data_IF_206574554869
#
_entry.id   IF_206574554869
#
_cell.length_a   1.000
_cell.length_b   1.000
_cell.length_c   1.000
_cell.angle_alpha   90.00
_cell.angle_beta   90.00
_cell.angle_gamma   90.00
#
_symmetry.space_group_name_H-M   'P 1'
#
loop_
_entity.id
_entity.type
_entity.pdbx_description
1 polymer ?
#
# COMPACT_ATOMS: atom_id res chain seq x y z
N UNK A 1 35.50 -17.02 -5.52
CA UNK A 1 34.37 -16.30 -6.21
C UNK A 1 34.96 -15.62 -7.12
N UNK A 2 33.57 -15.19 -8.50
CA UNK A 2 33.50 -14.57 -9.35
C UNK A 2 34.34 -13.49 -9.66
N UNK A 3 35.24 -12.77 -8.42
CA UNK A 3 35.89 -11.97 -7.99
C UNK A 3 37.10 -12.37 -8.75
N UNK A 4 37.72 -13.37 -7.75
CA UNK A 4 38.86 -14.07 -7.62
C UNK A 4 39.40 -13.91 -9.81
N UNK A 5 38.35 -15.02 -9.97
CA UNK A 5 38.49 -15.25 -11.07
C UNK A 5 38.74 -13.55 -12.31
N UNK A 6 37.95 -12.63 -11.93
CA UNK A 6 37.93 -11.56 -12.79
C UNK A 6 39.45 -10.98 -12.58
N UNK A 7 39.81 -10.89 -11.26
CA UNK A 7 41.48 -10.18 -10.84
C UNK A 7 42.32 -11.28 -11.76
N UNK A 8 42.09 -12.75 -11.34
CA UNK A 8 43.30 -13.08 -12.60
C UNK A 8 43.28 -12.90 -14.16
N UNK A 9 42.07 -13.03 -14.21
CA UNK A 9 42.34 -12.17 -15.85
C UNK A 9 42.40 -11.25 -16.49
N UNK A 10 42.47 -10.60 -15.55
CA UNK A 10 43.01 -8.66 -15.68
C UNK A 10 44.24 -8.77 -15.66
N UNK A 11 45.52 -9.73 -15.09
CA UNK A 11 46.47 -9.82 -14.70
C UNK A 11 47.13 -10.56 -15.67
N UNK A 12 46.62 -11.47 -16.34
CA UNK A 12 46.89 -12.56 -17.97
C UNK A 12 46.56 -11.93 -18.86
N UNK A 13 45.51 -10.56 -19.26
CA UNK A 13 45.36 -9.87 -20.08
C UNK A 13 46.20 -8.78 -20.39
N UNK A 14 46.62 -7.88 -19.14
CA UNK A 14 47.90 -6.52 -18.59
C UNK A 14 49.00 -6.95 -18.86
N UNK A 15 49.74 -8.48 -19.06
CA UNK A 15 50.90 -8.57 -19.67
C UNK A 15 50.98 -8.66 -20.90
N UNK A 16 51.67 -7.20 -21.42
CA UNK A 16 52.35 -7.21 -22.52
C UNK A 16 52.38 -8.58 -23.57
N UNK A 17 52.46 -8.92 -24.51
CA UNK A 17 52.76 -9.66 -25.69
C UNK A 17 53.89 -10.73 -25.83
N UNK A 18 54.83 -10.18 -24.66
CA UNK A 18 56.28 -11.40 -24.88
C UNK A 18 55.73 -12.19 -23.81
N UNK A 19 54.99 -12.78 -22.93
CA UNK A 19 54.27 -13.37 -22.05
C UNK A 19 54.19 -14.86 -22.43
N UNK A 20 52.89 -14.12 -23.56
CA UNK A 20 52.48 -15.33 -24.24
C UNK A 20 53.30 -16.31 -24.75
N UNK A 21 54.63 -16.56 -25.37
CA UNK A 21 55.64 -16.88 -25.98
C UNK A 21 56.38 -18.06 -25.31
N UNK A 22 56.06 -18.62 -23.94
CA UNK A 22 57.02 -19.38 -22.65
C UNK A 22 55.75 -20.73 -23.26
N UNK A 23 56.41 -21.81 -23.47
CA UNK A 23 55.88 -22.98 -23.52
C UNK A 23 55.11 -23.56 -22.23
N UNK A 24 55.62 -23.26 -20.86
CA UNK A 24 55.45 -22.89 -19.48
C UNK A 24 53.85 -22.28 -19.60
N UNK A 25 54.52 -20.92 -19.96
CA UNK A 25 53.15 -19.65 -19.71
C UNK A 25 51.52 -20.43 -20.36
N UNK A 26 51.92 -20.75 -21.41
CA UNK A 26 51.15 -21.26 -22.65
C UNK A 26 50.45 -23.23 -21.76
N UNK A 27 51.38 -23.44 -21.34
CA UNK A 27 50.72 -25.20 -20.69
C UNK A 27 50.05 -24.51 -19.45
N UNK A 28 50.71 -23.70 -18.30
CA UNK A 28 49.44 -22.92 -17.40
C UNK A 28 48.74 -22.37 -17.39
N UNK A 29 48.44 -21.75 -18.87
CA UNK A 29 47.09 -21.48 -19.14
C UNK A 29 46.25 -22.10 -19.99
N UNK A 30 46.58 -22.69 -20.48
CA UNK A 30 45.39 -24.13 -21.00
C UNK A 30 45.01 -25.13 -20.19
N UNK A 31 46.25 -25.61 -19.08
CA UNK A 31 45.86 -26.29 -17.67
C UNK A 31 44.96 -25.46 -17.02
N UNK A 32 45.28 -24.15 -16.73
CA UNK A 32 44.25 -24.03 -15.52
C UNK A 32 42.64 -22.91 -16.33
N UNK A 33 42.57 -23.36 -17.83
CA UNK A 33 41.50 -23.25 -18.78
C UNK A 33 40.61 -24.38 -18.62
N UNK A 34 41.73 -25.68 -18.97
CA UNK A 34 40.79 -26.85 -18.77
C UNK A 34 40.30 -27.52 -17.27
N UNK A 35 40.83 -26.81 -16.20
CA UNK A 35 41.22 -27.43 -14.94
C UNK A 35 39.49 -27.20 -14.57
N UNK A 36 39.59 -25.20 -14.33
CA UNK A 36 37.97 -24.38 -14.39
C UNK A 36 37.36 -24.34 -15.35
N UNK A 37 37.30 -24.63 -16.62
CA UNK A 37 36.20 -24.51 -17.61
C UNK A 37 34.96 -25.36 -16.83
N UNK A 38 35.08 -26.57 -16.28
CA UNK A 38 34.16 -27.53 -15.94
C UNK A 38 33.60 -26.47 -14.84
N UNK A 39 34.02 -26.15 -13.52
CA UNK A 39 33.66 -25.04 -12.87
C UNK A 39 32.77 -24.08 -13.00
N UNK A 40 33.70 -23.33 -14.11
CA UNK A 40 32.93 -21.86 -14.53
C UNK A 40 31.48 -22.52 -15.91
N UNK A 41 31.84 -23.42 -16.52
CA UNK A 41 30.21 -23.84 -16.51
C UNK A 41 29.29 -24.30 -15.94
N UNK A 42 29.44 -25.30 -14.74
CA UNK A 42 28.81 -25.46 -13.89
C UNK A 42 28.16 -24.49 -13.15
N UNK A 43 28.91 -23.19 -12.94
CA UNK A 43 28.53 -22.15 -12.47
C UNK A 43 27.42 -20.96 -13.19
N UNK A 44 27.75 -21.22 -14.96
CA UNK A 44 27.13 -20.89 -15.52
C UNK A 44 25.75 -21.66 -16.03
N UNK A 45 25.34 -22.36 -15.22
CA UNK A 45 24.64 -23.39 -15.88
C UNK A 45 23.75 -23.72 -14.84
N UNK A 46 24.31 -23.08 -12.88
CA UNK A 46 23.65 -23.48 -11.97
C UNK A 46 22.73 -22.01 -11.86
N UNK A 47 21.69 -22.18 -12.74
CA UNK A 47 20.50 -21.43 -12.22
C UNK A 47 19.23 -21.73 -11.15
N UNK A 48 19.79 -21.21 -9.82
CA UNK A 48 19.06 -21.20 -9.12
C UNK A 48 17.48 -20.71 -9.10
N UNK A 49 17.00 -20.08 -10.22
CA UNK A 49 15.93 -19.53 -10.62
C UNK A 49 15.34 -20.81 -10.91
N UNK A 50 15.90 -21.64 -11.50
CA UNK A 50 15.26 -22.65 -12.78
C UNK A 50 14.35 -24.17 -11.44
N UNK A 51 15.06 -24.22 -10.20
CA UNK A 51 14.05 -24.89 -9.06
C UNK A 51 13.48 -23.97 -8.10
N UNK A 52 13.04 -22.34 -8.29
CA UNK A 52 12.83 -22.07 -7.79
C UNK A 52 11.25 -21.47 -8.02
N UNK A 53 12.01 -21.75 -9.59
CA UNK A 53 10.42 -21.58 -10.40
C UNK A 53 10.03 -23.02 -10.19
N UNK A 54 10.15 -23.91 -10.30
CA UNK A 54 10.15 -25.45 -10.33
C UNK A 54 8.98 -25.73 -9.27
N UNK A 55 10.30 -25.06 -8.00
CA UNK A 55 8.81 -25.12 -6.47
C UNK A 55 7.78 -24.25 -7.11
N UNK A 56 7.57 -23.15 -6.95
CA UNK A 56 6.39 -22.10 -7.05
C UNK A 56 5.76 -22.50 -7.81
N UNK A 57 5.83 -23.18 -9.34
CA UNK A 57 5.09 -23.93 -10.16
C UNK A 57 4.30 -25.30 -9.57
N UNK A 58 4.79 -26.05 -8.79
CA UNK A 58 4.55 -26.90 -8.15
C UNK A 58 3.68 -26.72 -7.23
N UNK A 59 3.75 -25.57 -5.88
CA UNK A 59 2.79 -24.88 -5.58
C UNK A 59 1.94 -24.25 -5.81
N UNK A 60 1.94 -23.88 -7.11
CA UNK A 60 0.50 -23.39 -8.04
C UNK A 60 -0.39 -24.67 -8.21
N UNK A 61 0.55 -25.44 -9.08
CA UNK A 61 -0.39 -26.90 -9.73
C UNK A 61 -1.11 -28.07 -8.38
N UNK A 62 -0.40 -27.68 -7.04
CA UNK A 62 -0.91 -28.51 -5.96
C UNK A 62 -2.26 -27.49 -5.61
N UNK A 63 -2.40 -26.63 -5.61
CA UNK A 63 -3.98 -25.72 -5.54
C UNK A 63 -3.45 -25.58 -4.10
N UNK A 64 -2.42 -25.65 -3.40
CA UNK A 64 -2.37 -25.11 -2.28
C UNK A 64 -1.72 -23.93 -2.13
N UNK A 65 -2.03 -22.77 -2.72
CA UNK A 65 -1.73 -21.71 -2.82
C UNK A 65 -2.34 -20.87 -4.01
N UNK A 66 -3.20 -19.95 -3.62
CA UNK A 66 -3.74 -18.12 -4.63
C UNK A 66 -2.84 -17.60 -4.56
N UNK A 67 -2.09 -17.11 -5.17
CA UNK A 67 -1.30 -15.57 -4.98
C UNK A 67 -2.43 -14.31 -5.12
N UNK A 68 -1.64 -13.53 -4.18
CA UNK A 68 -3.19 -12.43 -4.44
C UNK A 68 -2.83 -12.09 -6.18
N UNK A 69 -3.91 -11.27 -6.21
CA UNK A 69 -3.84 -10.46 -7.20
C UNK A 69 -3.86 -9.01 -7.27
N UNK A 70 -4.07 -8.08 -8.45
CA UNK A 70 -4.13 -6.77 -8.34
C UNK A 70 -5.12 -6.13 -7.83
N UNK A 71 -6.20 -7.07 -7.70
CA UNK A 71 -7.68 -6.85 -7.09
C UNK A 71 -7.28 -6.82 -5.58
N UNK A 72 -6.64 -7.84 -5.22
CA UNK A 72 -6.60 -7.94 -3.60
C UNK A 72 -5.80 -6.87 -3.28
N UNK A 73 -4.58 -7.11 -4.08
CA UNK A 73 -3.49 -5.53 -3.44
C UNK A 73 -5.00 -3.83 -3.02
N UNK A 74 -5.37 -3.74 -4.31
CA UNK A 74 -5.87 -2.61 -4.17
C UNK A 74 -7.15 -2.97 -3.29
N UNK A 75 -7.62 -4.38 -2.88
CA UNK A 75 -8.70 -4.20 -1.85
C UNK A 75 -8.20 -3.79 -0.66
N UNK A 76 -6.85 -4.72 -0.30
CA UNK A 76 -6.55 -4.11 1.00
C UNK A 76 -5.94 -2.72 1.05
N UNK A 77 -4.92 -2.07 -0.34
CA UNK A 77 -5.17 -0.83 0.17
C UNK A 77 -6.46 -0.10 0.72
N UNK A 78 -7.78 0.22 0.39
CA UNK A 78 -8.94 0.29 -0.08
C UNK A 78 -9.51 0.20 1.94
N UNK A 79 -9.05 -0.86 1.87
CA UNK A 79 -9.36 -1.83 3.34
C UNK A 79 -8.39 -0.65 4.54
N UNK A 80 -7.16 -0.20 4.38
CA UNK A 80 -6.39 0.21 5.26
C UNK A 80 -6.48 1.83 5.28
N UNK A 81 -7.23 2.83 4.38
CA UNK A 81 -7.36 3.95 3.70
C UNK A 81 -8.91 4.14 4.72
N UNK A 82 -9.71 3.05 4.81
CA UNK A 82 -11.33 2.89 5.20
C UNK A 82 -10.21 2.67 6.75
N UNK A 83 -9.74 1.86 7.55
CA UNK A 83 -9.05 2.42 8.69
C UNK A 83 -8.52 3.52 9.82
N UNK A 84 -7.71 3.95 8.53
CA UNK A 84 -6.89 5.32 8.58
C UNK A 84 -8.29 6.45 8.86
N UNK A 85 -9.23 6.69 7.87
CA UNK A 85 -9.91 7.33 8.07
C UNK A 85 -10.95 7.38 9.65
N UNK A 86 -11.36 5.87 9.80
CA UNK A 86 -12.21 5.48 11.14
C UNK A 86 -11.42 5.73 12.21
N UNK A 87 -10.28 5.53 12.33
CA UNK A 87 -9.53 6.26 13.36
C UNK A 87 -8.56 7.16 13.72
N UNK A 88 -8.86 8.14 12.38
CA UNK A 88 -8.23 9.01 12.15
C UNK A 88 -6.68 8.96 12.71
N UNK A 89 -6.24 8.28 11.56
CA UNK A 89 -4.42 7.35 11.79
C UNK A 89 -4.05 8.85 10.95
N UNK A 90 -2.73 8.94 11.47
CA UNK A 90 -1.62 9.77 10.92
C UNK A 90 -1.17 8.91 9.75
N UNK A 91 -1.12 9.16 8.48
CA UNK A 91 -0.41 9.01 7.52
C UNK A 91 1.47 8.44 7.49
N UNK A 92 2.12 9.00 8.63
CA UNK A 92 3.21 9.00 8.90
C UNK A 92 3.02 8.07 9.84
N UNK A 93 2.75 8.03 10.80
CA UNK A 93 2.79 7.09 11.77
C UNK A 93 2.16 5.27 11.09
N UNK A 94 1.26 5.57 9.89
CA UNK A 94 0.75 4.18 9.35
C UNK A 94 2.21 3.87 8.81
N UNK A 95 3.05 5.04 7.82
CA UNK A 95 4.45 4.50 7.31
C UNK A 95 5.31 4.23 8.03
N UNK A 96 5.44 4.78 9.10
CA UNK A 96 6.06 4.16 10.04
C UNK A 96 6.46 2.85 10.98
N UNK A 97 4.86 2.11 10.42
CA UNK A 97 4.38 1.17 11.04
C UNK A 97 3.96 1.09 12.36
N UNK A 98 3.29 2.27 13.02
CA UNK A 98 2.40 2.11 14.12
C UNK A 98 0.92 2.73 13.86
N UNK A 99 0.80 1.38 14.64
CA UNK A 99 -0.79 1.49 14.67
C UNK A 99 -1.29 1.48 15.85
N UNK A 100 -2.30 2.61 16.11
CA UNK A 100 -3.04 3.71 17.66
C UNK A 100 -1.77 2.86 18.46
N UNK A 101 -2.25 2.55 19.53
CA UNK A 101 -2.29 2.42 20.67
C UNK A 101 -1.33 1.02 21.09
N UNK A 102 -1.22 0.25 19.52
CA UNK A 102 -0.43 -0.75 19.57
C UNK A 102 0.89 -1.16 19.90
N UNK A 103 1.19 -1.91 21.11
CA UNK A 103 2.94 -2.11 21.08
C UNK A 103 3.11 -2.64 19.69
N UNK A 104 2.70 -3.27 18.65
CA UNK A 104 3.22 -3.66 17.16
C UNK A 104 3.25 -2.80 17.13
N UNK A 105 4.73 -3.08 16.40
CA UNK A 105 5.86 -2.30 15.43
C UNK A 105 5.69 -3.16 14.12
N UNK A 106 5.34 -2.33 12.87
CA UNK A 106 5.61 -3.03 11.55
C UNK A 106 6.57 -2.46 11.01
N UNK A 107 6.60 -3.41 9.93
CA UNK A 107 7.37 -3.12 8.86
C UNK A 107 7.38 -1.47 8.51
N UNK A 108 8.45 -0.50 8.41
CA UNK A 108 7.91 0.62 7.77
C UNK A 108 8.35 0.65 6.27
N UNK A 109 7.16 1.20 5.66
CA UNK A 109 6.72 1.14 4.33
C UNK A 109 7.58 2.40 3.77
N UNK A 110 8.39 2.18 2.47
CA UNK A 110 9.57 2.61 1.71
C UNK A 110 8.35 3.93 0.83
N UNK A 111 9.26 5.00 0.28
CA UNK A 111 8.72 5.84 -0.71
C UNK A 111 7.34 5.05 -1.58
N UNK A 112 8.20 3.69 -2.35
CA UNK A 112 7.81 2.76 -3.86
C UNK A 112 6.23 2.31 -3.19
N UNK A 113 5.63 2.05 -1.33
CA UNK A 113 4.75 1.57 -0.89
C UNK A 113 4.09 2.60 -0.88
N UNK A 114 4.53 3.96 -0.84
CA UNK A 114 3.59 5.02 -0.28
C UNK A 114 3.09 5.78 -1.51
N UNK A 115 3.73 5.65 -2.56
CA UNK A 115 3.41 5.58 -4.09
C UNK A 115 2.19 4.72 -4.62
N UNK A 116 2.51 3.45 -4.03
CA UNK A 116 1.29 2.44 -4.41
C UNK A 116 -0.07 2.68 -4.43
N UNK A 117 0.27 3.12 -2.65
CA UNK A 117 -0.97 3.34 -2.06
C UNK A 117 -1.86 4.76 -2.50
N UNK A 118 -0.94 5.66 -2.65
CA UNK A 118 -1.37 6.92 -3.48
C UNK A 118 -1.82 6.60 -4.78
N UNK A 119 -1.20 5.73 -5.31
CA UNK A 119 -1.59 5.27 -6.76
C UNK A 119 -3.12 4.25 -6.30
N UNK A 120 -3.45 3.72 -5.92
CA UNK A 120 -4.77 2.84 -5.94
C UNK A 120 -6.02 3.94 -5.00
N UNK A 121 -5.52 4.94 -3.95
CA UNK A 121 -6.68 5.85 -3.78
C UNK A 121 -6.90 6.84 -5.16
N UNK A 122 -6.05 7.03 -5.89
CA UNK A 122 -6.46 8.16 -6.87
C UNK A 122 -6.87 7.60 -8.57
N UNK A 123 -6.96 5.84 -7.86
CA UNK A 123 -7.97 5.77 -9.34
C UNK A 123 -8.94 4.68 -8.78
N UNK A 124 -9.59 5.40 -6.87
CA UNK A 124 -10.28 5.13 -6.81
C UNK A 124 -11.28 6.60 -6.43
N UNK A 125 -10.71 7.45 -7.16
CA UNK A 125 -11.41 8.61 -7.17
C UNK A 125 -10.68 9.58 -5.89
N UNK A 126 -10.07 8.96 -4.70
CA UNK A 126 -10.21 9.56 -3.62
C UNK A 126 -9.28 10.13 -3.35
N UNK A 127 -8.82 11.42 -3.84
CA UNK A 127 -7.98 12.73 -4.33
C UNK A 127 -7.67 12.75 -2.75
N UNK A 128 -8.37 13.03 -1.53
CA UNK A 128 -8.41 13.35 -0.28
C UNK A 128 -7.12 12.44 0.57
N UNK A 129 -7.28 11.21 0.34
CA UNK A 129 -5.54 10.51 0.11
C UNK A 129 -4.76 10.39 -0.91
N UNK A 130 -4.84 10.33 -1.64
CA UNK A 130 -4.40 10.56 -2.59
C UNK A 130 -2.90 11.65 -2.59
N UNK A 131 -3.58 12.80 -2.32
CA UNK A 131 -2.46 13.99 -1.48
C UNK A 131 -1.92 13.60 -0.06
N UNK A 132 -2.40 12.92 1.05
CA UNK A 132 -1.83 12.50 2.01
C UNK A 132 -0.44 11.70 1.37
N UNK A 133 -0.64 10.42 0.47
CA UNK A 133 0.34 9.62 0.70
C UNK A 133 1.32 9.77 -0.36
N UNK A 134 1.00 11.08 -1.54
CA UNK A 134 1.81 11.22 -2.30
C UNK A 134 2.90 12.43 -1.53
N UNK A 135 2.55 13.16 -0.80
CA UNK A 135 3.31 14.03 0.18
C UNK A 135 4.11 13.40 1.25
N UNK A 136 4.00 12.03 1.69
CA UNK A 136 4.58 11.48 2.35
C UNK A 136 5.97 10.20 1.52
N UNK A 137 5.40 9.90 0.28
CA UNK A 137 6.13 9.42 -0.86
C UNK A 137 6.91 10.20 -1.23
N UNK A 138 6.78 11.56 -1.30
CA UNK A 138 8.08 12.52 -1.61
C UNK A 138 8.39 12.57 -0.60
N UNK A 139 8.29 12.86 1.08
CA UNK A 139 9.34 13.01 1.87
C UNK A 139 10.34 12.02 2.46
N UNK A 140 9.37 10.43 2.08
CA UNK A 140 10.69 9.66 2.46
C UNK A 140 11.38 9.42 0.76
N UNK A 141 11.09 10.20 -0.54
CA UNK A 141 11.87 9.88 -1.54
C UNK A 141 12.80 10.65 -1.27
N UNK A 142 13.08 11.33 -0.46
CA UNK A 142 14.56 12.27 -0.31
C UNK A 142 15.20 11.79 0.64
N UNK A 143 14.37 10.89 1.57
CA UNK A 143 15.84 10.02 2.62
C UNK A 143 16.24 9.20 2.19
N UNK A 144 15.73 8.18 1.05
CA UNK A 144 16.09 6.62 0.60
C UNK A 144 17.28 7.12 -0.26
N UNK A 145 18.58 6.32 0.05
CA UNK A 145 19.82 6.38 -0.48
C UNK A 145 19.36 5.40 -2.30
N UNK A 146 18.29 4.76 -2.24
CA UNK A 146 18.07 3.90 -3.19
C UNK A 146 16.69 4.40 -3.61
N UNK A 147 16.30 5.46 -4.59
CA UNK A 147 14.91 5.37 -4.79
C UNK A 147 14.30 4.33 -5.20
N UNK A 148 13.26 4.56 -4.23
CA UNK A 148 12.01 3.16 -4.51
C UNK A 148 11.10 3.19 -5.63
N UNK A 149 10.58 4.80 -5.56
CA UNK A 149 9.80 5.92 -6.40
C UNK A 149 10.28 6.58 -7.26
N UNK A 150 9.75 7.13 -8.51
CA UNK A 150 10.07 8.17 -9.07
C UNK A 150 9.23 9.51 -8.93
N UNK A 151 10.14 10.34 -8.54
CA UNK A 151 9.94 12.21 -8.25
C UNK A 151 8.92 12.39 -9.21
N UNK A 152 9.32 12.42 -10.80
CA UNK A 152 8.21 12.70 -11.70
C UNK A 152 6.27 12.37 -11.55
N UNK A 153 6.65 11.03 -11.35
CA UNK A 153 4.96 10.18 -11.25
C UNK A 153 4.40 10.82 -9.87
N UNK A 154 5.21 10.92 -8.82
CA UNK A 154 4.60 10.96 -7.40
C UNK A 154 4.11 12.70 -7.74
N UNK A 155 5.18 13.47 -8.45
CA UNK A 155 4.63 14.79 -8.69
C UNK A 155 3.36 15.16 -9.69
N UNK A 156 2.97 14.90 -10.52
CA UNK A 156 1.85 14.18 -11.30
C UNK A 156 0.86 13.67 -11.04
N UNK A 157 0.75 12.97 -9.90
CA UNK A 157 -0.50 12.51 -9.24
C UNK A 157 -0.83 13.32 -8.48
N UNK A 158 0.46 13.94 -7.63
CA UNK A 158 0.40 15.06 -6.13
C UNK A 158 -0.44 16.02 -7.32
N UNK A 159 0.12 16.90 -8.04
CA UNK A 159 -0.55 17.98 -8.69
C UNK A 159 -1.61 17.93 -8.89
N UNK A 160 -2.30 16.52 -10.05
CA UNK A 160 -3.66 16.63 -10.02
C UNK A 160 -4.53 16.39 -8.86
N UNK A 161 -3.94 15.46 -8.07
CA UNK A 161 -4.71 15.72 -6.82
C UNK A 161 -5.16 16.67 -5.80
N UNK A 162 -4.17 17.48 -5.88
CA UNK A 162 -4.45 18.83 -5.55
C UNK A 162 -5.48 20.21 -6.05
N UNK A 163 -5.19 20.09 -7.77
CA UNK A 163 -6.07 20.40 -8.48
C UNK A 163 -7.66 20.29 -8.17
N UNK A 164 -7.75 18.73 -7.97
CA UNK A 164 -9.26 18.57 -7.50
C UNK A 164 -9.83 18.73 -5.81
N UNK A 165 -8.76 19.10 -5.11
CA UNK A 165 -9.10 19.77 -4.19
C UNK A 165 -8.83 21.06 -4.18
N UNK A 166 -9.60 21.80 -5.22
CA UNK A 166 -9.39 23.47 -4.99
C UNK A 166 -7.79 23.77 -4.68
N UNK A 167 -6.32 23.10 -4.60
CA UNK A 167 -5.57 23.65 -4.50
C UNK A 167 -4.92 24.14 -5.30
N UNK A 168 -5.71 24.86 -6.78
CA UNK A 168 -4.83 25.37 -7.41
C UNK A 168 -3.58 26.09 -7.84
N UNK A 169 -3.10 26.85 -6.93
CA UNK A 169 -1.70 27.48 -6.87
C UNK A 169 -0.69 26.69 -6.31
N UNK A 170 -1.04 25.37 -5.29
CA UNK A 170 -0.01 24.41 -5.32
C UNK A 170 0.36 23.55 -6.76
N UNK A 171 -1.39 23.03 -7.02
CA UNK A 171 -1.02 22.22 -8.01
C UNK A 171 -0.16 22.89 -9.54
N UNK A 172 -0.38 24.01 -9.58
CA UNK A 172 0.23 24.77 -10.68
C UNK A 172 1.76 24.93 -10.45
N UNK A 173 2.27 25.21 -8.80
CA UNK A 173 3.87 24.91 -8.59
C UNK A 173 4.56 23.07 -8.85
N UNK A 174 3.36 22.77 -8.41
CA UNK A 174 4.09 21.34 -8.30
C UNK A 174 4.22 20.67 -9.92
N UNK A 175 3.54 20.96 -10.94
CA UNK A 175 3.37 21.29 -12.36
C UNK A 175 4.26 21.84 -12.81
N UNK A 176 5.22 23.26 -12.55
CA UNK A 176 6.03 24.13 -12.77
C UNK A 176 7.66 23.45 -11.96
N UNK A 177 7.78 22.54 -11.33
CA UNK A 177 8.57 21.75 -10.89
C UNK A 177 8.86 20.30 -11.62
N UNK A 178 7.79 20.06 -11.79
CA UNK A 178 7.71 18.56 -13.01
C UNK A 178 8.25 19.28 -14.25
N UNK A 179 7.88 19.98 -14.86
CA UNK A 179 8.79 20.74 -15.90
C UNK A 179 9.51 20.95 -16.15
N UNK A 180 10.20 21.71 -15.00
CA UNK A 180 11.73 21.77 -14.99
C UNK A 180 12.39 20.28 -14.89
N UNK A 181 11.84 19.31 -14.09
CA UNK A 181 12.30 17.73 -14.19
C UNK A 181 12.31 16.90 -15.64
N UNK A 182 11.73 17.23 -15.93
CA UNK A 182 10.94 16.73 -17.26
C UNK A 182 10.36 18.07 -18.54
N UNK A 183 10.84 18.60 -19.31
CA UNK A 183 10.07 19.62 -19.99
C UNK A 183 9.30 18.70 -21.12
N UNK A 184 10.05 17.29 -21.84
CA UNK A 184 9.15 17.21 -22.84
C UNK A 184 8.14 16.18 -22.22
N UNK A 185 7.11 16.44 -20.57
CA UNK A 185 5.82 15.47 -20.07
C UNK A 185 4.96 16.25 -20.90
N UNK A 186 4.16 15.98 -21.93
CA UNK A 186 2.98 16.94 -22.57
C UNK A 186 1.76 16.75 -21.63
N UNK A 187 1.65 16.28 -20.22
CA UNK A 187 0.65 16.92 -19.05
C UNK A 187 0.59 17.47 -18.86
N UNK A 188 2.39 17.91 -18.00
CA UNK A 188 2.66 18.50 -17.74
C UNK A 188 2.26 20.50 -18.06
N UNK A 189 3.14 20.34 -19.67
CA UNK A 189 2.84 21.40 -20.31
C UNK A 189 1.27 21.83 -20.33
N UNK A 190 0.36 20.50 -20.55
CA UNK A 190 -0.93 21.47 -20.86
C UNK A 190 -1.61 22.05 -19.57
N UNK A 191 -1.61 20.96 -18.26
CA UNK A 191 -1.55 21.43 -17.43
C UNK A 191 -1.52 22.84 -16.92
N UNK A 192 0.01 23.15 -17.06
CA UNK A 192 0.31 24.70 -16.95
C UNK A 192 -0.51 25.68 -17.00
N UNK A 193 -0.87 25.67 -18.97
CA UNK A 193 -1.89 26.37 -19.30
C UNK A 193 -3.05 26.52 -18.83
N UNK A 194 -4.06 25.18 -18.40
CA UNK A 194 -4.87 24.59 -17.95
C UNK A 194 -5.03 25.65 -16.41
N UNK A 195 -4.28 25.15 -15.28
CA UNK A 195 -4.22 25.77 -14.35
C UNK A 195 -4.17 27.26 -14.49
N UNK A 196 -3.23 27.74 -15.23
CA UNK A 196 -2.92 29.48 -15.21
C UNK A 196 -4.27 29.91 -15.84
N UNK A 197 -4.76 29.24 -16.69
CA UNK A 197 -6.19 29.66 -17.45
C UNK A 197 -7.16 30.10 -16.36
N UNK A 198 -7.42 28.69 -15.43
CA UNK A 198 -8.30 28.77 -14.40
C UNK A 198 -8.05 29.63 -13.36
N UNK A 199 -6.71 30.18 -13.01
CA UNK A 199 -6.37 31.12 -12.42
C UNK A 199 -7.16 32.46 -12.58
N UNK A 200 -6.34 33.13 -13.66
CA UNK A 200 -7.12 33.91 -14.64
C UNK A 200 -8.55 33.97 -14.85
N UNK A 201 -9.15 33.41 -15.44
CA UNK A 201 -10.51 33.20 -14.69
C UNK A 201 -11.28 33.77 -13.52
N UNK A 202 -10.23 33.14 -12.29
CA UNK A 202 -10.47 33.51 -10.97
C UNK A 202 -10.07 34.93 -10.83
N UNK A 203 -10.15 35.51 -11.48
CA UNK A 203 -9.52 37.04 -11.64
C UNK A 203 -7.56 37.21 -11.05
N UNK A 204 -6.90 36.31 -10.84
CA UNK A 204 -5.84 36.24 -9.83
C UNK A 204 -4.81 36.41 -11.37
N UNK A 205 -4.19 37.91 -11.31
CA UNK A 205 -2.83 38.39 -12.25
C UNK A 205 -1.83 37.39 -12.47
N UNK A 206 -1.36 37.16 -13.35
CA UNK A 206 -0.02 36.43 -13.57
C UNK A 206 0.58 36.35 -12.51
N UNK A 207 1.17 37.64 -12.03
CA UNK A 207 2.02 37.63 -11.50
C UNK A 207 2.11 37.04 -9.74
N UNK A 208 0.86 37.22 -9.14
CA UNK A 208 0.28 36.67 -8.48
C UNK A 208 0.01 35.26 -8.20
N UNK A 209 -0.22 35.00 -9.30
CA UNK A 209 -0.44 32.94 -9.66
C UNK A 209 0.89 32.03 -8.79
N UNK A 210 2.23 32.35 -8.98
CA UNK A 210 2.92 32.07 -7.79
C UNK A 210 3.55 32.73 -6.71
N UNK A 211 2.48 33.58 -6.25
CA UNK A 211 2.80 33.99 -5.06
C UNK A 211 1.96 34.05 -3.90
N UNK A 212 2.22 34.44 -2.64
CA UNK A 212 1.35 34.09 -1.67
C UNK A 212 0.16 33.04 -1.77
N UNK A 213 0.94 31.58 -1.27
CA UNK A 213 0.63 30.65 -1.68
C UNK A 213 -0.35 30.02 -0.40
N UNK A 214 -1.34 29.67 -0.37
CA UNK A 214 -1.84 29.53 0.79
C UNK A 214 -1.68 27.80 1.32
N UNK A 215 -2.05 27.54 2.44
CA UNK A 215 -1.73 26.31 2.78
C UNK A 215 -2.38 25.72 2.32
N UNK A 216 -2.01 24.14 2.56
CA UNK A 216 -2.86 23.13 1.54
C UNK A 216 -4.11 23.02 2.23
N UNK A 217 -5.30 23.18 2.09
CA UNK A 217 -6.45 22.51 2.16
C UNK A 217 -6.93 21.48 1.94
N UNK A 218 -6.71 20.00 2.51
CA UNK A 218 -7.13 18.85 2.02
C UNK A 218 -8.34 18.08 2.64
N UNK A 219 -9.86 19.01 2.00
CA UNK A 219 -11.07 18.50 2.69
C UNK A 219 -11.25 17.15 2.26
N UNK A 220 -11.58 16.01 3.06
CA UNK A 220 -12.43 14.86 2.80
C UNK A 220 -13.86 15.12 2.32
N UNK A 221 -14.42 15.34 1.23
CA UNK A 221 -15.27 15.41 0.78
C UNK A 221 -16.23 14.33 0.78
N UNK A 222 -17.67 14.26 1.56
CA UNK A 222 -18.59 13.27 1.67
C UNK A 222 -19.53 13.18 0.49
N UNK A 223 -19.31 12.11 0.24
CA UNK A 223 -20.89 11.87 -1.10
C UNK A 223 -21.67 12.90 0.11
N UNK A 224 -22.84 13.71 -0.66
CA UNK A 224 -23.86 14.05 0.48
C UNK A 224 -25.10 13.59 0.73
N UNK A 225 -25.32 12.32 -0.14
CA UNK A 225 -26.01 11.46 0.49
C UNK A 225 -26.26 10.45 1.70
N UNK A 226 -24.77 10.53 2.45
CA UNK A 226 -24.14 9.59 3.17
C UNK A 226 -23.14 10.29 4.58
N UNK A 227 -22.70 11.41 4.38
CA UNK A 227 -21.31 12.34 5.03
C UNK A 227 -22.35 11.75 6.49
N UNK A 228 -23.54 12.26 7.36
CA UNK A 228 -23.37 12.04 8.17
C UNK A 228 -23.61 10.86 8.76
N UNK A 229 -23.84 9.59 8.20
CA UNK A 229 -23.99 8.44 8.40
C UNK A 229 -22.56 7.86 8.76
N UNK A 230 -21.91 7.95 7.95
CA UNK A 230 -20.15 7.93 7.65
C UNK A 230 -19.67 8.40 8.87
N UNK A 231 -19.88 9.46 9.17
CA UNK A 231 -19.23 10.40 10.56
C UNK A 231 -19.64 9.51 11.90
N UNK A 232 -21.17 9.71 11.66
CA UNK A 232 -21.60 8.90 12.94
C UNK A 232 -20.88 7.55 13.11
N UNK A 233 -21.32 6.44 12.17
CA UNK A 233 -20.51 5.07 12.19
C UNK A 233 -18.84 5.33 12.91
N UNK A 234 -18.16 6.21 11.93
CA UNK A 234 -16.59 6.22 12.21
C UNK A 234 -16.68 6.80 13.97
N UNK A 235 -17.17 7.56 14.45
CA UNK A 235 -17.52 8.10 16.09
C UNK A 235 -17.33 7.28 16.67
N UNK A 236 -18.81 6.37 16.15
CA UNK A 236 -19.46 4.87 16.67
C UNK A 236 -18.27 4.14 16.86
N UNK A 237 -17.35 3.73 16.54
CA UNK A 237 -16.08 3.05 16.09
C UNK A 237 -14.51 3.41 17.01
N UNK A 238 -14.94 4.64 17.21
CA UNK A 238 -14.19 5.54 18.29
C UNK A 238 -14.52 5.36 19.56
N UNK A 239 -15.34 5.19 19.59
CA UNK A 239 -16.52 5.13 21.25
C UNK A 239 -16.46 6.85 21.71
N UNK A 240 -16.58 7.97 20.79
CA UNK A 240 -16.87 9.44 20.85
C UNK A 240 -18.14 9.35 21.43
N UNK A 241 -19.32 8.50 20.68
CA UNK A 241 -20.85 8.70 21.55
C UNK A 241 -21.22 8.16 22.42
N UNK A 242 -21.10 9.09 23.53
CA UNK A 242 -21.60 8.61 25.17
C UNK A 242 -23.14 7.89 24.85
N UNK A 243 -23.28 6.58 24.96
CA UNK A 243 -23.99 5.65 25.68
C UNK A 243 -25.24 6.49 26.57
N UNK A 244 -26.08 6.87 26.88
CA UNK A 244 -27.04 7.16 28.16
C UNK A 244 -27.25 6.02 28.99
N UNK A 245 -26.26 6.48 30.08
CA UNK A 245 -26.77 5.29 31.34
C UNK A 245 -28.17 5.03 31.85
N UNK A 246 -29.43 5.82 30.88
CA UNK A 246 -30.52 5.38 31.44
C UNK A 246 -30.87 4.46 30.48
N UNK A 247 -30.27 4.39 29.16
CA UNK A 247 -30.96 3.14 27.70
C UNK A 247 -29.69 2.08 28.53
N UNK A 248 -28.93 2.02 29.14
CA UNK A 248 -27.99 0.78 29.73
C UNK A 248 -28.40 0.38 30.72
N UNK A 249 -29.43 0.61 31.71
CA UNK A 249 -29.62 0.72 32.64
C UNK A 249 -31.39 -0.54 32.46
N UNK A 250 -31.73 0.01 31.19
CA UNK A 250 -33.22 -1.25 30.60
C UNK A 250 -32.48 -2.02 29.79
N UNK A 251 -31.51 -2.54 29.68
CA UNK A 251 -30.92 -3.85 29.28
C UNK A 251 -30.88 -4.80 29.94
N UNK A 252 -31.58 -5.98 29.76
CA UNK A 252 -31.16 -7.54 30.54
C UNK A 252 -31.09 -8.49 30.01
N UNK A 253 -30.59 -9.50 30.09
CA UNK A 253 -30.83 -10.69 29.97
C UNK A 253 -31.92 -11.68 30.27
N UNK A 254 -32.43 -12.39 29.65
CA UNK A 254 -33.55 -13.43 29.42
C UNK A 254 -33.41 -14.66 29.30
N UNK A 255 -34.24 -15.82 29.44
CA UNK A 255 -34.19 -16.88 28.93
C UNK A 255 -36.06 -17.02 28.06
N UNK A 256 -35.95 -17.30 26.71
CA UNK A 256 -37.13 -16.85 26.39
C UNK A 256 -37.13 -18.43 26.23
N UNK A 257 -38.99 -18.96 26.75
CA UNK A 257 -39.32 -20.01 27.13
C UNK A 257 -40.80 -19.96 26.29
N UNK A 258 -40.81 -19.02 25.80
CA UNK A 258 -42.33 -19.13 24.71
C UNK A 258 -43.24 -20.27 24.25
N UNK A 259 -42.32 -21.11 23.22
CA UNK A 259 -42.70 -22.14 23.02
C UNK A 259 -42.71 -23.15 24.21
N UNK A 260 -43.58 -24.74 24.02
CA UNK A 260 -43.48 -25.53 25.14
C UNK A 260 -42.07 -26.61 25.08
N UNK A 261 -41.64 -26.38 23.93
CA UNK A 261 -40.16 -26.56 23.85
C UNK A 261 -39.40 -26.05 25.02
N UNK A 262 -39.15 -24.97 24.40
CA UNK A 262 -38.18 -24.08 25.35
C UNK A 262 -38.14 -24.03 26.59
N UNK A 263 -39.38 -24.22 27.45
CA UNK A 263 -39.11 -24.54 28.45
C UNK A 263 -38.59 -25.52 29.28
N UNK A 264 -38.04 -26.46 28.72
CA UNK A 264 -36.96 -27.53 28.65
C UNK A 264 -36.09 -26.91 28.28
N UNK A 265 -35.52 -26.48 27.30
CA UNK A 265 -34.03 -26.04 26.66
C UNK A 265 -34.40 -24.03 26.35
N UNK A 266 -34.78 -23.52 26.98
CA UNK A 266 -34.95 -21.92 26.76
C UNK A 266 -33.69 -21.49 26.45
N UNK A 267 -33.71 -20.32 25.34
CA UNK A 267 -32.84 -19.87 24.70
C UNK A 267 -32.60 -18.93 25.74
N UNK A 268 -31.13 -18.79 25.84
CA UNK A 268 -30.47 -17.12 26.95
C UNK A 268 -30.22 -16.46 25.49
N UNK A 269 -30.52 -15.06 26.01
CA UNK A 269 -31.04 -13.85 25.33
C UNK A 269 -30.66 -12.96 26.09
N UNK A 270 -30.25 -11.54 25.28
CA UNK A 270 -29.54 -10.51 25.97
C UNK A 270 -30.09 -9.39 24.90
N UNK A 271 -30.51 -8.51 25.63
CA UNK A 271 -30.99 -7.16 24.93
C UNK A 271 -29.80 -5.96 25.00
N UNK A 272 -29.70 -6.06 23.73
CA UNK A 272 -27.78 -5.12 23.64
C UNK A 272 -28.39 -3.70 23.16
N UNK A 273 -30.30 -3.59 22.38
CA UNK A 273 -30.68 -2.14 22.42
C UNK A 273 -32.17 -2.62 22.32
N UNK A 274 -32.96 -1.19 22.39
CA UNK A 274 -34.36 -1.34 22.94
C UNK A 274 -34.95 -0.94 21.59
N UNK A 275 -34.21 0.51 21.18
CA UNK A 275 -34.82 1.26 19.70
C UNK A 275 -33.61 1.33 18.70
N UNK A 276 -33.27 0.82 17.63
CA UNK A 276 -34.31 -0.23 17.16
C UNK A 276 -33.88 -1.21 18.05
N UNK A 277 -34.51 -2.49 18.19
CA UNK A 277 -34.20 -3.66 19.14
C UNK A 277 -32.97 -4.59 18.54
N UNK A 278 -32.15 -4.65 19.33
CA UNK A 278 -30.98 -5.69 19.10
C UNK A 278 -31.29 -6.74 20.02
N UNK A 279 -30.69 -7.97 19.91
CA UNK A 279 -31.00 -8.71 20.70
C UNK A 279 -29.76 -9.76 20.52
N UNK A 280 -28.70 -10.06 21.17
CA UNK A 280 -27.92 -11.48 21.33
C UNK A 280 -28.73 -12.75 22.04
N UNK A 281 -28.48 -13.99 20.93
CA UNK A 281 -28.64 -15.19 21.61
C UNK A 281 -27.18 -16.32 21.38
N UNK A 282 -27.08 -16.10 22.94
CA UNK A 282 -26.32 -17.05 23.40
C UNK A 282 -26.50 -18.63 23.21
N UNK A 283 -25.16 -19.77 22.67
CA UNK A 283 -25.65 -21.02 22.37
C UNK A 283 -25.76 -21.68 21.52
N UNK A 284 -26.81 -20.92 20.59
CA UNK A 284 -27.53 -21.72 19.55
C UNK A 284 -26.63 -22.38 18.73
N UNK A 285 -25.16 -21.98 18.20
CA UNK A 285 -24.62 -22.62 17.74
C UNK A 285 -23.39 -23.56 18.58
N UNK A 286 -23.25 -24.58 18.45
CA UNK A 286 -22.16 -25.32 19.49
C UNK A 286 -20.90 -25.41 18.70
N UNK A 287 -19.95 -24.96 19.73
CA UNK A 287 -18.48 -25.44 18.84
C UNK A 287 -17.98 -26.04 18.20
N UNK A 288 -18.98 -27.14 18.03
CA UNK A 288 -18.67 -28.27 16.36
C UNK A 288 -19.35 -27.77 15.62
N UNK A 289 -20.44 -27.10 15.26
CA UNK A 289 -21.34 -26.50 14.33
C UNK A 289 -20.76 -24.96 13.83
N UNK A 290 -19.79 -24.48 14.72
CA UNK A 290 -19.08 -23.53 14.79
C UNK A 290 -17.89 -23.59 13.37
N UNK A 291 -17.54 -24.78 14.02
CA UNK A 291 -16.29 -25.11 13.33
C UNK A 291 -16.06 -25.66 11.84
N UNK A 292 -17.74 -26.33 11.48
CA UNK A 292 -17.93 -26.80 10.45
C UNK A 292 -18.61 -25.84 9.46
N UNK A 293 -19.61 -24.42 9.89
CA UNK A 293 -19.05 -23.16 9.49
C UNK A 293 -18.24 -22.70 8.39
N UNK A 294 -17.03 -22.54 9.79
CA UNK A 294 -15.77 -21.98 9.17
C UNK A 294 -15.11 -22.96 8.58
N UNK A 295 -15.15 -24.07 8.70
CA UNK A 295 -14.28 -24.91 7.56
C UNK A 295 -15.60 -24.51 6.46
N UNK A 296 -16.71 -24.86 6.26
CA UNK A 296 -17.43 -24.15 4.74
C UNK A 296 -17.04 -22.72 4.32
N UNK A 297 -17.20 -21.99 4.83
CA UNK A 297 -16.81 -20.24 4.56
C UNK A 297 -15.56 -20.31 4.31
N UNK A 298 -14.50 -20.94 4.70
CA UNK A 298 -13.20 -20.91 4.49
C UNK A 298 -13.02 -21.15 2.51
N UNK A 299 -13.00 -20.02 1.69
CA UNK A 299 -13.27 -20.31 0.33
C UNK A 299 -12.21 -21.81 0.32
N UNK A 300 -12.60 -22.61 -0.89
CA UNK A 300 -11.95 -23.45 -1.50
C UNK A 300 -11.49 -23.25 -2.63
N UNK A 301 -10.10 -24.10 -2.29
CA UNK A 301 -8.82 -23.49 -2.88
C UNK A 301 -9.06 -24.11 -4.43
#
# INVERSE_FOLDING_TARGET
>A
SIQELREHNHTAIGGGGKVKRHPINTFLLIKEMTANWNKIVKIMQSNSADDVIRNVTRQKAIKSINYPTEEDLSGAVIGLLRLQDTYQMDTKDIADGKILNSQMRTVTLTAGDCFEIGCAAYHAYDYYHTVMWMQEARERLEKEVIPTANLEDILEYLAFSLYKQANLKQALLLTDELFRINPENPRAKNNVKEYENLLRNNGIQHIDMRRGIPPIINVRHGNGLDEGVKLTYEALCRQEVPIDTKAESILYCYYKMDHPYLRLAPFKLEIVRQNPLVVLFYDIISDEEARIIQMLALPKA
#
